data_IF_583889802972
#
_entry.id   IF_583889802972
#
_cell.length_a   1.000
_cell.length_b   1.000
_cell.length_c   1.000
_cell.angle_alpha   90.00
_cell.angle_beta   90.00
_cell.angle_gamma   90.00
#
_symmetry.space_group_name_H-M   'P 1'
#
loop_
_entity.id
_entity.type
_entity.pdbx_description
1 polymer ?
#
# COMPACT_ATOMS: atom_id res chain seq x y z
N UNK A 1 30.87 6.17 -0.57
CA UNK A 1 31.07 7.17 -0.83
C UNK A 1 30.18 7.55 -2.39
N UNK A 2 28.95 8.69 -2.32
CA UNK A 2 27.77 8.53 -2.73
C UNK A 2 27.49 9.01 -3.91
N UNK A 3 26.81 8.37 -4.42
CA UNK A 3 26.24 9.15 -5.92
C UNK A 3 26.08 10.30 -6.42
N UNK A 4 27.16 11.01 -6.34
CA UNK A 4 27.22 12.69 -6.68
C UNK A 4 26.32 12.80 -7.93
N UNK A 5 25.49 14.18 -8.03
CA UNK A 5 24.55 14.61 -8.86
C UNK A 5 25.28 14.73 -9.96
N UNK A 6 26.16 14.45 -11.14
CA UNK A 6 27.56 14.68 -11.49
C UNK A 6 27.22 13.50 -12.48
N UNK A 7 26.89 12.00 -12.42
CA UNK A 7 26.65 11.29 -13.27
C UNK A 7 25.60 11.15 -14.66
N UNK A 8 24.58 12.08 -14.38
CA UNK A 8 23.44 12.33 -15.51
C UNK A 8 24.00 12.84 -16.64
N UNK A 9 24.95 12.96 -17.41
CA UNK A 9 25.68 14.25 -18.11
C UNK A 9 26.84 13.71 -19.49
N UNK A 10 26.95 12.27 -19.68
CA UNK A 10 27.75 11.98 -20.42
C UNK A 10 26.85 10.83 -21.34
N UNK A 11 27.26 11.60 -22.54
CA UNK A 11 27.13 10.56 -23.73
C UNK A 11 26.25 9.05 -24.11
N UNK A 12 25.60 9.13 -24.61
CA UNK A 12 24.65 7.85 -25.55
C UNK A 12 26.06 7.27 -25.80
N UNK A 13 25.86 6.02 -26.33
CA UNK A 13 26.60 4.91 -27.54
C UNK A 13 27.45 4.50 -27.35
N UNK A 14 28.46 4.12 -26.56
CA UNK A 14 29.50 3.50 -26.31
C UNK A 14 30.26 2.80 -25.13
N UNK A 15 29.25 3.31 -23.60
CA UNK A 15 29.61 3.32 -22.65
C UNK A 15 28.91 2.75 -21.64
N UNK A 16 27.86 1.82 -21.82
CA UNK A 16 26.77 1.67 -21.47
C UNK A 16 26.93 0.18 -20.39
N UNK A 17 27.90 -0.24 -21.13
CA UNK A 17 28.49 -1.81 -19.80
C UNK A 17 29.33 -1.58 -19.18
N UNK A 18 30.58 -0.25 -19.75
CA UNK A 18 30.91 0.21 -18.49
C UNK A 18 30.36 1.25 -17.40
N UNK A 19 29.24 1.73 -17.34
CA UNK A 19 28.52 2.67 -16.73
C UNK A 19 27.36 1.71 -16.21
N UNK A 20 27.17 0.38 -16.92
CA UNK A 20 26.31 -0.78 -15.70
C UNK A 20 27.29 -1.00 -14.53
N UNK A 21 28.94 -1.76 -14.90
CA UNK A 21 29.24 -1.92 -14.39
C UNK A 21 29.86 -1.35 -13.09
N UNK A 22 30.11 0.02 -13.15
CA UNK A 22 29.96 1.28 -11.99
C UNK A 22 28.56 1.31 -11.38
N UNK A 23 27.54 1.43 -12.29
CA UNK A 23 26.52 1.32 -11.59
C UNK A 23 26.10 0.37 -10.63
N UNK A 24 26.94 -1.10 -10.87
CA UNK A 24 26.69 -2.43 -9.55
C UNK A 24 27.36 -1.95 -8.65
N UNK A 25 28.26 -1.00 -8.65
CA UNK A 25 29.21 -0.67 -7.49
C UNK A 25 28.09 -0.08 -6.38
N UNK A 26 27.07 0.44 -6.58
CA UNK A 26 26.01 1.18 -6.09
C UNK A 26 24.80 0.20 -5.33
N UNK A 27 24.64 -0.72 -5.74
CA UNK A 27 23.71 -1.70 -5.34
C UNK A 27 23.37 -1.79 -3.87
N UNK A 28 22.69 -1.63 -3.47
CA UNK A 28 22.22 -1.85 -1.69
C UNK A 28 22.39 -3.36 -1.23
N UNK A 29 21.90 -4.11 -2.49
CA UNK A 29 22.57 -5.44 -2.38
C UNK A 29 23.71 -6.03 -3.20
N UNK A 30 25.13 -6.64 -3.29
CA UNK A 30 26.11 -6.82 -3.25
C UNK A 30 25.59 -7.97 -4.52
N UNK A 31 25.88 -8.10 -5.58
CA UNK A 31 25.84 -9.52 -6.61
C UNK A 31 26.22 -10.81 -5.73
N UNK A 32 27.44 -11.37 -5.33
CA UNK A 32 27.82 -11.72 -4.13
C UNK A 32 26.55 -12.11 -3.11
N UNK A 33 26.13 -11.57 -2.94
CA UNK A 33 25.13 -11.79 -1.68
C UNK A 33 23.57 -11.79 -1.89
N UNK A 34 23.19 -12.19 -2.85
CA UNK A 34 21.88 -12.29 -3.99
C UNK A 34 21.60 -13.34 -3.39
N UNK A 35 22.08 -14.62 -3.22
CA UNK A 35 21.86 -15.73 -2.55
C UNK A 35 21.57 -15.98 -1.15
N UNK A 36 21.89 -15.15 -0.69
CA UNK A 36 21.91 -14.95 1.26
C UNK A 36 20.97 -14.10 1.41
N UNK A 37 20.08 -13.24 0.49
CA UNK A 37 19.00 -12.19 0.85
C UNK A 37 17.90 -12.82 0.29
N UNK A 38 17.30 -13.84 1.45
CA UNK A 38 15.81 -14.11 1.26
C UNK A 38 14.91 -13.20 1.20
N UNK A 39 13.71 -12.94 0.81
CA UNK A 39 12.04 -12.56 1.33
C UNK A 39 11.48 -13.21 2.27
N UNK A 40 11.98 -12.48 3.86
CA UNK A 40 11.54 -13.49 4.61
C UNK A 40 10.24 -13.09 5.25
N UNK A 41 10.11 -12.76 4.24
CA UNK A 41 8.13 -12.59 4.76
C UNK A 41 7.47 -14.07 3.80
N UNK A 42 7.15 -15.04 4.87
CA UNK A 42 5.76 -15.99 4.43
C UNK A 42 4.43 -15.66 3.80
N UNK A 43 4.41 -16.78 2.73
CA UNK A 43 2.98 -16.34 1.29
C UNK A 43 2.21 -15.15 1.25
N UNK A 44 2.76 -14.18 0.37
CA UNK A 44 1.93 -13.06 0.32
C UNK A 44 0.90 -13.06 -0.85
N UNK A 45 0.26 -14.43 -1.30
CA UNK A 45 -0.46 -14.22 -2.30
C UNK A 45 -2.06 -15.57 -2.00
N UNK A 46 -1.98 -16.13 -0.85
CA UNK A 46 -3.04 -16.69 -0.30
C UNK A 46 -4.33 -15.48 0.02
N UNK A 47 -3.50 -15.08 0.66
CA UNK A 47 -4.20 -13.72 1.18
C UNK A 47 -4.58 -12.15 -0.38
N UNK A 48 -4.03 -12.44 -1.09
CA UNK A 48 -4.47 -11.81 -2.37
C UNK A 48 -5.76 -12.04 -2.73
N UNK A 49 -5.44 -13.40 -3.00
CA UNK A 49 -6.77 -14.29 -3.44
C UNK A 49 -8.05 -14.22 -2.65
N UNK A 50 -7.74 -14.23 -1.10
CA UNK A 50 -8.42 -14.61 0.08
C UNK A 50 -9.23 -12.91 0.20
N UNK A 51 -8.30 -12.08 -0.32
CA UNK A 51 -8.93 -10.51 -0.17
C UNK A 51 -9.64 -10.44 -1.68
N UNK A 52 -8.77 -10.81 -2.77
CA UNK A 52 -9.97 -10.78 -3.87
C UNK A 52 -11.35 -11.19 -3.42
N UNK A 53 -11.18 -12.39 -2.88
CA UNK A 53 -12.57 -12.94 -2.74
C UNK A 53 -13.50 -12.31 -1.60
N UNK A 54 -12.67 -12.53 -0.71
CA UNK A 54 -13.36 -11.29 0.38
C UNK A 54 -13.87 -10.02 -0.62
N UNK A 55 -13.24 -9.22 -1.19
CA UNK A 55 -13.90 -8.09 -2.07
C UNK A 55 -14.50 -8.34 -2.73
N UNK A 56 -14.55 -9.40 -3.67
CA UNK A 56 -15.41 -10.04 -4.54
C UNK A 56 -17.02 -10.78 -3.77
N UNK A 57 -16.81 -11.05 -2.65
CA UNK A 57 -17.93 -11.18 -1.96
C UNK A 57 -18.61 -9.95 -1.45
N UNK A 58 -17.89 -9.65 -0.36
CA UNK A 58 -18.28 -7.74 0.08
C UNK A 58 -19.00 -7.36 -1.36
N UNK A 59 -18.62 -7.32 -2.56
CA UNK A 59 -19.12 -5.94 -3.63
C UNK A 59 -20.03 -6.88 -3.75
N UNK A 60 -20.34 -7.78 -4.41
CA UNK A 60 -21.19 -8.61 -4.67
C UNK A 60 -22.56 -8.59 -4.03
N UNK A 61 -22.63 -8.75 -2.65
CA UNK A 61 -23.74 -9.07 -1.54
C UNK A 61 -24.27 -7.33 -1.58
N UNK A 62 -23.52 -6.16 -2.27
CA UNK A 62 -24.58 -4.52 -2.31
C UNK A 62 -25.24 -4.71 -3.02
N UNK A 63 -27.05 -3.72 -2.33
CA UNK A 63 -27.83 -3.64 -3.37
C UNK A 63 -27.19 -2.17 -4.47
N UNK A 64 -27.48 -2.49 -4.90
CA UNK A 64 -27.30 -1.77 -6.46
C UNK A 64 -27.16 -0.36 -6.36
N UNK A 65 -27.93 0.42 -5.42
CA UNK A 65 -27.24 1.51 -5.01
C UNK A 65 -26.03 1.94 -4.31
N UNK A 66 -25.87 1.15 -3.29
CA UNK A 66 -24.51 0.63 -2.70
C UNK A 66 -23.72 0.37 -3.46
N UNK A 67 -23.31 -0.42 -4.55
CA UNK A 67 -22.57 -0.30 -5.69
C UNK A 67 -21.73 0.85 -6.31
N UNK A 68 -22.59 1.71 -6.80
CA UNK A 68 -22.66 2.64 -7.24
C UNK A 68 -22.08 3.88 -6.49
N UNK A 69 -22.54 4.04 -5.19
CA UNK A 69 -21.81 4.85 -4.28
C UNK A 69 -20.57 4.41 -3.77
N UNK A 70 -19.91 3.17 -3.59
CA UNK A 70 -18.68 2.57 -3.36
C UNK A 70 -17.89 2.57 -5.15
N UNK A 71 -18.36 2.39 -6.13
CA UNK A 71 -17.64 2.72 -7.23
C UNK A 71 -17.59 4.47 -7.25
N UNK A 72 -17.82 5.33 -6.79
CA UNK A 72 -18.08 6.78 -7.17
C UNK A 72 -17.05 7.09 -6.01
N UNK A 73 -16.85 6.54 -5.17
CA UNK A 73 -15.31 6.62 -3.86
C UNK A 73 -13.95 6.67 -4.53
N UNK A 74 -13.34 7.55 -3.85
CA UNK A 74 -11.56 7.65 -3.73
C UNK A 74 -11.08 5.93 -4.16
N UNK A 75 -11.88 4.83 -3.58
CA UNK A 75 -11.08 3.57 -3.79
C UNK A 75 -12.28 2.80 -5.02
N UNK A 76 -12.99 2.94 -6.00
CA UNK A 76 -13.83 2.20 -6.74
C UNK A 76 -13.12 1.75 -8.06
N UNK A 77 -12.16 2.44 -8.17
CA UNK A 77 -11.09 2.18 -9.70
C UNK A 77 -10.71 0.90 -9.15
N UNK A 78 -10.06 0.31 -7.89
CA UNK A 78 -8.88 -0.24 -7.62
C UNK A 78 -9.65 -1.65 -7.82
N UNK A 79 -11.15 -1.85 -7.72
CA UNK A 79 -12.01 -3.04 -8.34
C UNK A 79 -11.93 -3.31 -9.76
N UNK A 80 -11.37 -2.48 -10.33
CA UNK A 80 -11.48 -2.78 -11.69
C UNK A 80 -10.04 -3.51 -11.87
N UNK A 81 -9.02 -2.87 -11.37
CA UNK A 81 -8.07 -3.02 -11.52
C UNK A 81 -7.62 -4.33 -10.99
N UNK A 82 -7.71 -4.96 -10.33
CA UNK A 82 -8.17 -6.82 -9.92
C UNK A 82 -8.27 -7.22 -10.95
N UNK A 83 -9.23 -7.43 -11.56
CA UNK A 83 -8.91 -8.45 -13.09
C UNK A 83 -8.07 -8.84 -13.14
N UNK A 84 -6.88 -8.13 -13.85
CA UNK A 84 -5.70 -8.01 -14.72
C UNK A 84 -4.38 -8.43 -14.13
N UNK A 85 -4.22 -7.99 -12.25
CA UNK A 85 -3.60 -7.68 -11.81
C UNK A 85 -2.69 -9.70 -10.71
N UNK A 86 -1.60 -9.82 -11.58
CA UNK A 86 -1.08 -11.09 -11.10
C UNK A 86 0.39 -10.71 -10.16
N UNK A 87 0.35 -11.05 -8.72
CA UNK A 87 1.43 -10.81 -8.16
C UNK A 87 2.66 -11.54 -8.37
N UNK A 88 3.83 -11.07 -8.25
CA UNK A 88 4.93 -12.37 -8.48
C UNK A 88 5.69 -11.99 -8.06
N UNK A 89 6.83 -13.16 -7.00
CA UNK A 89 7.31 -12.66 -5.65
C UNK A 89 8.48 -12.97 -6.53
N UNK A 90 9.22 -13.44 -6.82
CA UNK A 90 10.29 -13.52 -8.00
C UNK A 90 10.64 -12.34 -8.24
N UNK A 91 9.34 -11.61 -9.51
CA UNK A 91 9.30 -10.78 -10.15
C UNK A 91 9.93 -9.61 -9.24
N UNK A 92 9.15 -9.05 -7.60
CA UNK A 92 9.29 -8.61 -6.64
C UNK A 92 10.91 -8.55 -6.16
N UNK A 93 11.12 -9.99 -5.81
CA UNK A 93 12.65 -10.06 -5.04
C UNK A 93 13.61 -9.63 -6.65
N UNK A 94 13.54 -9.96 -7.66
CA UNK A 94 14.65 -9.18 -8.93
C UNK A 94 14.60 -8.43 -8.72
N UNK A 95 13.58 -7.02 -8.46
CA UNK A 95 13.45 -5.99 -8.64
C UNK A 95 14.07 -5.30 -7.43
N UNK A 96 13.54 -6.07 -5.87
CA UNK A 96 14.52 -5.02 -4.79
C UNK A 96 15.80 -5.63 -4.72
N UNK A 97 16.24 -6.80 -5.58
CA UNK A 97 17.98 -6.62 -5.54
C UNK A 97 18.53 -5.61 -6.51
N UNK A 98 17.88 -4.81 -7.32
CA UNK A 98 18.69 -4.28 -7.96
C UNK A 98 18.42 -3.07 -7.29
N UNK A 99 17.88 -2.72 -5.91
CA UNK A 99 18.09 -1.70 -5.40
C UNK A 99 19.49 -0.76 -5.51
N UNK A 100 19.04 0.28 -5.68
CA UNK A 100 20.40 1.22 -5.63
C UNK A 100 20.15 2.15 -4.43
N UNK A 101 21.96 1.92 -3.72
CA UNK A 101 22.30 2.86 -2.74
C UNK A 101 22.02 4.54 -2.95
N UNK A 102 21.20 5.45 -2.62
CA UNK A 102 21.19 6.73 -2.81
C UNK A 102 20.84 7.37 -1.61
N UNK A 103 21.54 8.91 -1.83
CA UNK A 103 21.46 10.03 -0.94
C UNK A 103 20.34 11.11 -1.17
N UNK A 104 19.17 10.85 -1.72
CA UNK A 104 18.64 11.24 -2.18
C UNK A 104 17.26 11.37 -1.05
N UNK A 105 16.15 11.74 -1.83
CA UNK A 105 14.89 11.70 -0.40
C UNK A 105 14.35 10.47 -0.19
N UNK A 106 14.55 9.99 1.17
CA UNK A 106 13.93 8.57 2.14
C UNK A 106 12.63 8.21 1.95
N UNK A 107 11.98 9.15 0.65
CA UNK A 107 10.45 8.41 0.49
C UNK A 107 10.79 8.28 -1.21
N UNK A 108 11.48 7.81 -1.52
CA UNK A 108 11.60 7.49 -3.09
C UNK A 108 13.08 6.03 -2.92
N UNK A 109 12.84 5.39 -4.07
CA UNK A 109 13.45 3.96 -4.35
C UNK A 109 14.17 3.92 -5.95
N UNK A 110 15.72 3.85 -5.88
CA UNK A 110 15.96 3.79 -7.22
C UNK A 110 16.14 2.28 -7.96
N UNK A 111 16.13 1.88 -8.99
CA UNK A 111 16.40 0.20 -9.12
C UNK A 111 17.51 0.28 -10.50
N UNK A 112 18.51 -0.49 -10.89
CA UNK A 112 19.21 -0.58 -11.96
C UNK A 112 18.45 -1.38 -12.43
N UNK A 113 17.76 -1.04 -13.56
CA UNK A 113 16.83 -2.16 -14.78
C UNK A 113 17.39 -2.24 -16.11
N UNK A 114 18.27 -3.52 -16.13
CA UNK A 114 19.39 -3.57 -17.53
C UNK A 114 19.94 -2.35 -17.61
N UNK A 115 20.14 -1.12 -18.34
CA UNK A 115 20.97 -0.50 -18.20
C UNK A 115 20.40 1.11 -17.83
N UNK A 116 19.26 0.96 -16.95
CA UNK A 116 18.74 2.76 -16.82
C UNK A 116 18.17 2.29 -15.29
N UNK A 117 18.39 3.60 -15.03
CA UNK A 117 17.95 4.10 -13.62
C UNK A 117 16.79 4.13 -13.47
N UNK A 118 15.91 3.72 -12.87
CA UNK A 118 14.59 4.24 -12.85
C UNK A 118 14.24 4.51 -11.47
N UNK A 119 13.61 5.42 -10.92
CA UNK A 119 12.63 5.65 -9.75
C UNK A 119 11.57 5.51 -9.71
N UNK A 120 11.38 5.11 -8.27
CA UNK A 120 9.80 4.81 -7.88
C UNK A 120 9.58 5.55 -6.63
N UNK A 121 8.63 7.41 -6.74
CA UNK A 121 8.38 8.13 -6.23
C UNK A 121 7.21 7.98 -5.94
N UNK A 122 6.83 9.05 -5.24
CA UNK A 122 4.99 9.36 -4.68
C UNK A 122 4.55 9.91 -6.80
N UNK A 123 4.73 10.16 -7.78
CA UNK A 123 4.58 10.85 -8.75
C UNK A 123 4.59 9.23 -9.84
N UNK A 124 5.32 8.44 -9.35
CA UNK A 124 4.72 7.12 -10.34
C UNK A 124 3.90 6.33 -9.34
N UNK A 125 3.81 6.37 -7.69
CA UNK A 125 2.89 6.08 -7.26
C UNK A 125 1.01 6.37 -7.38
N UNK A 126 0.91 7.97 -7.71
CA UNK A 126 -0.07 8.28 -7.94
C UNK A 126 -0.52 8.34 -9.51
N UNK A 127 0.95 8.28 -10.15
CA UNK A 127 0.01 7.43 -11.59
C UNK A 127 -0.44 6.39 -11.84
N UNK A 128 -0.45 5.09 -10.96
CA UNK A 128 -0.87 3.82 -10.86
C UNK A 128 -1.84 3.85 -10.46
N UNK A 129 -1.81 4.54 -8.79
CA UNK A 129 -3.17 3.95 -8.12
C UNK A 129 -4.21 5.40 -7.60
N UNK A 130 -3.66 6.63 -8.78
CA UNK A 130 -4.83 7.95 -8.59
C UNK A 130 -5.31 7.91 -7.61
N UNK A 131 -4.52 7.49 -5.93
CA UNK A 131 -4.90 8.51 -5.00
C UNK A 131 -4.19 9.84 -4.23
N UNK A 132 -5.07 10.59 -4.04
CA UNK A 132 -4.76 11.81 -4.25
C UNK A 132 -3.84 12.27 -2.76
N UNK A 133 -2.68 12.94 -3.46
CA UNK A 133 -1.44 13.28 -2.48
C UNK A 133 -2.22 14.77 -1.39
N UNK A 134 -1.42 14.75 -0.73
CA UNK A 134 -1.98 16.24 -0.25
C UNK A 134 -0.95 16.20 1.45
N UNK A 135 -1.34 17.35 2.12
CA UNK A 135 -1.16 17.47 3.98
C UNK A 135 -1.94 16.52 4.24
N UNK A 136 -1.43 15.74 5.24
CA UNK A 136 -2.22 14.64 5.80
C UNK A 136 -2.85 15.43 7.42
N UNK A 137 -4.33 16.10 6.91
CA UNK A 137 -4.39 16.73 8.04
C UNK A 137 -5.02 16.27 9.26
N UNK A 138 -4.95 17.00 10.39
CA UNK A 138 -4.90 16.55 11.80
C UNK A 138 -5.86 15.63 12.39
N UNK A 139 -5.68 14.17 12.30
CA UNK A 139 -6.62 13.49 12.73
C UNK A 139 -7.31 13.21 14.13
N UNK A 140 -6.83 14.32 14.97
CA UNK A 140 -7.82 14.83 16.13
C UNK A 140 -9.10 15.69 16.00
N UNK A 141 -8.95 16.11 14.59
CA UNK A 141 -10.42 16.78 14.59
C UNK A 141 -11.60 16.37 14.11
N UNK A 142 -11.58 15.14 13.68
CA UNK A 142 -12.91 13.75 13.86
C UNK A 142 -13.64 14.12 14.52
N UNK A 143 -14.91 14.46 14.92
CA UNK A 143 -15.25 14.27 15.56
C UNK A 143 -16.00 12.72 16.11
N UNK A 144 -16.63 12.45 17.36
CA UNK A 144 -17.53 11.11 17.36
C UNK A 144 -18.97 11.23 16.43
N UNK A 145 -19.67 10.71 15.76
CA UNK A 145 -20.76 11.20 15.22
C UNK A 145 -21.60 9.74 16.28
N UNK A 146 -22.74 10.58 17.05
CA UNK A 146 -24.25 10.23 17.77
C UNK A 146 -24.47 8.70 17.14
N UNK A 147 -24.15 7.84 17.63
CA UNK A 147 -24.78 6.77 16.89
C UNK A 147 -24.05 6.17 15.62
N UNK A 148 -22.68 6.70 15.22
CA UNK A 148 -21.90 6.38 14.43
C UNK A 148 -21.56 4.52 13.85
N UNK A 149 -20.76 4.93 13.35
CA UNK A 149 -20.68 3.32 12.64
C UNK A 149 -19.69 2.31 13.43
N UNK A 150 -18.48 2.93 14.26
CA UNK A 150 -17.93 2.31 15.70
C UNK A 150 -18.56 2.08 16.74
N UNK A 151 -20.03 3.21 16.80
CA UNK A 151 -20.69 3.06 18.09
C UNK A 151 -21.40 1.37 17.82
N UNK A 152 -22.10 1.23 16.58
CA UNK A 152 -23.12 0.65 16.52
C UNK A 152 -22.87 -1.38 15.92
N UNK A 153 -21.57 -0.73 15.49
CA UNK A 153 -20.81 -2.20 14.90
C UNK A 153 -19.92 -2.80 15.90
N UNK A 154 -18.95 -1.86 16.67
CA UNK A 154 -18.35 -2.32 18.12
C UNK A 154 -18.75 -1.68 19.40
N UNK A 155 -19.76 -1.50 19.49
CA UNK A 155 -20.00 -0.96 21.20
C UNK A 155 -19.20 -1.01 22.27
N UNK A 156 -18.39 -2.42 22.27
CA UNK A 156 -17.68 -2.72 23.29
C UNK A 156 -16.67 -2.83 23.35
N UNK A 157 -15.66 -2.16 21.94
CA UNK A 157 -14.39 -2.50 21.19
C UNK A 157 -13.77 -1.06 21.86
N UNK A 158 -13.00 -0.84 22.01
CA UNK A 158 -11.97 0.33 22.04
C UNK A 158 -11.22 0.44 21.39
N UNK A 159 -10.58 -0.86 20.39
CA UNK A 159 -9.62 -1.32 19.65
C UNK A 159 -9.93 -1.86 18.76
N UNK A 160 -10.66 -1.62 17.58
CA UNK A 160 -11.41 -2.83 16.48
C UNK A 160 -10.13 -3.52 15.37
N UNK A 161 -10.21 -4.69 15.56
CA UNK A 161 -9.28 -5.38 14.50
C UNK A 161 -10.20 -5.47 13.55
N UNK A 162 -8.92 -5.84 11.73
CA UNK A 162 -9.74 -6.42 10.82
C UNK A 162 -10.08 -6.85 10.50
N UNK A 163 -9.85 -8.16 11.48
CA UNK A 163 -10.52 -9.29 11.66
C UNK A 163 -12.26 -9.03 12.13
N UNK A 164 -12.25 -8.08 13.11
CA UNK A 164 -13.86 -7.83 13.57
C UNK A 164 -14.53 -7.23 12.75
N UNK A 165 -13.90 -6.39 12.11
CA UNK A 165 -14.46 -5.77 10.84
C UNK A 165 -15.05 -6.72 9.63
N UNK A 166 -14.19 -7.44 9.42
CA UNK A 166 -14.52 -8.59 8.33
C UNK A 166 -15.74 -9.60 8.82
N UNK A 167 -15.55 -9.39 10.34
CA UNK A 167 -16.98 -10.69 10.49
C UNK A 167 -17.87 -9.84 10.46
N UNK A 168 -18.05 -8.72 10.48
CA UNK A 168 -18.96 -7.84 10.69
C UNK A 168 -19.65 -7.54 9.12
N UNK A 169 -18.99 -7.51 7.84
CA UNK A 169 -19.17 -7.73 6.73
C UNK A 169 -19.39 -8.80 6.12
N UNK A 170 -19.06 -9.69 7.26
CA UNK A 170 -19.85 -11.03 6.59
C UNK A 170 -20.97 -11.30 6.76
N UNK A 171 -21.55 -11.11 8.49
CA UNK A 171 -23.03 -11.21 8.83
C UNK A 171 -23.91 -9.97 8.01
N UNK A 172 -23.54 -9.11 6.78
CA UNK A 172 -24.26 -7.98 6.67
C UNK A 172 -25.78 -7.56 7.27
N UNK A 173 -25.35 -7.44 8.24
CA UNK A 173 -26.93 -6.79 9.02
C UNK A 173 -26.66 -5.58 9.49
N UNK A 174 -26.70 -5.09 8.36
CA UNK A 174 -26.49 -3.13 8.56
C UNK A 174 -27.85 -2.84 8.57
N UNK A 175 -27.32 -1.51 9.77
CA UNK A 175 -28.55 -0.60 10.29
C UNK A 175 -28.92 0.54 9.41
N UNK A 176 -28.17 1.56 8.93
CA UNK A 176 -28.61 2.37 8.25
C UNK A 176 -27.81 2.05 6.61
N UNK A 177 -28.50 3.08 5.93
CA UNK A 177 -28.02 3.41 4.45
C UNK A 177 -26.44 3.55 4.61
N UNK A 178 -26.03 2.85 3.50
CA UNK A 178 -24.54 2.87 3.04
C UNK A 178 -23.32 2.54 4.25
N UNK A 179 -23.91 1.92 5.10
CA UNK A 179 -23.06 2.06 6.44
C UNK A 179 -21.92 0.84 5.68
N UNK A 180 -22.78 -0.79 4.64
CA UNK A 180 -21.60 -1.37 4.40
C UNK A 180 -20.97 -0.38 3.72
N UNK A 181 -21.03 0.27 2.71
CA UNK A 181 -19.67 1.08 1.51
C UNK A 181 -18.69 1.62 2.72
N UNK A 182 -19.62 2.34 4.01
CA UNK A 182 -18.58 2.89 4.95
C UNK A 182 -17.50 1.77 5.52
N UNK A 183 -17.87 1.16 5.86
CA UNK A 183 -17.04 -0.27 6.76
C UNK A 183 -16.37 -0.98 5.50
N UNK A 184 -16.95 -0.92 4.37
CA UNK A 184 -15.88 -1.66 3.34
C UNK A 184 -14.84 -0.67 2.71
N UNK A 185 -14.86 0.88 2.99
CA UNK A 185 -13.70 1.44 2.22
C UNK A 185 -12.69 1.47 3.40
N UNK A 186 -13.09 1.49 4.92
CA UNK A 186 -12.14 1.15 5.80
C UNK A 186 -11.08 -0.67 5.71
N UNK A 187 -12.16 -1.50 5.55
CA UNK A 187 -11.44 -2.61 4.95
C UNK A 187 -10.68 -2.38 3.48
N UNK A 188 -11.17 -2.11 2.68
CA UNK A 188 -10.42 -1.91 1.61
C UNK A 188 -8.94 -0.83 1.65
N UNK A 189 -8.63 -0.12 2.73
CA UNK A 189 -7.89 1.10 2.79
C UNK A 189 -7.05 -0.36 3.81
N UNK A 190 -7.26 -0.62 4.70
CA UNK A 190 -6.54 -1.75 5.52
C UNK A 190 -5.80 -2.61 5.58
N UNK A 191 -7.06 -3.95 4.73
CA UNK A 191 -6.74 -5.15 4.57
C UNK A 191 -5.91 -4.85 3.13
N UNK A 192 -5.98 -4.12 2.24
CA UNK A 192 -5.59 -4.53 0.76
C UNK A 192 -4.70 -2.95 0.35
N UNK A 193 -5.04 -1.82 0.82
CA UNK A 193 -4.36 -0.86 0.39
C UNK A 193 -2.50 -0.51 1.06
N UNK A 194 -3.21 -0.51 2.51
CA UNK A 194 -1.87 -0.97 3.39
C UNK A 194 -1.55 -2.22 3.37
N UNK A 195 -2.35 -3.16 3.53
CA UNK A 195 -2.51 -4.52 3.75
C UNK A 195 -1.53 -4.70 5.23
N UNK A 196 -2.25 -4.67 6.18
CA UNK A 196 -1.97 -4.87 7.45
C UNK A 196 -2.59 -6.28 7.67
N UNK A 197 -1.77 -7.11 9.26
CA UNK A 197 -2.24 -8.04 9.03
C UNK A 197 -3.90 -8.38 9.85
N UNK A 198 -4.19 -9.71 10.18
CA UNK A 198 -5.30 -9.08 10.52
C UNK A 198 -5.48 -9.20 12.26
N UNK A 199 -4.68 -8.55 12.92
CA UNK A 199 -4.52 -8.71 14.50
C UNK A 199 -4.38 -7.08 14.74
N UNK A 200 -4.37 -6.19 13.41
CA UNK A 200 -3.59 -4.79 13.15
C UNK A 200 -5.49 -4.19 13.69
N UNK A 201 -4.83 -2.88 14.66
CA UNK A 201 -5.63 -2.69 14.78
C UNK A 201 -6.06 -1.26 14.09
N UNK A 202 -7.44 -1.30 13.78
CA UNK A 202 -7.84 -0.16 13.15
C UNK A 202 -7.77 1.45 13.54
N UNK A 203 -7.23 1.92 13.19
CA UNK A 203 -6.95 3.96 13.76
C UNK A 203 -8.80 4.09 13.96
N UNK A 204 -9.08 4.56 15.11
CA UNK A 204 -10.40 5.17 15.49
C UNK A 204 -11.01 6.24 14.53
N UNK A 205 -9.95 7.30 14.14
CA UNK A 205 -9.79 8.70 13.59
C UNK A 205 -11.13 8.33 11.83
N UNK A 206 -9.92 6.80 11.20
CA UNK A 206 -10.79 6.29 10.09
C UNK A 206 -12.49 6.21 9.78
N UNK A 207 -12.81 5.35 11.65
CA UNK A 207 -14.11 5.74 11.89
C UNK A 207 -14.98 6.18 11.71
N UNK A 208 -14.48 7.76 12.53
CA UNK A 208 -14.64 8.85 12.58
C UNK A 208 -14.98 9.69 11.18
N UNK A 209 -14.16 9.45 10.51
CA UNK A 209 -13.64 10.02 8.82
C UNK A 209 -14.70 9.64 8.15
N UNK A 210 -15.35 8.21 7.86
CA UNK A 210 -15.90 7.59 6.69
C UNK A 210 -17.36 8.08 7.51
N UNK A 211 -17.53 8.66 8.18
CA UNK A 211 -18.97 8.96 8.25
C UNK A 211 -19.17 10.15 7.03
N UNK A 212 -18.67 10.72 7.76
CA UNK A 212 -18.87 11.99 6.00
C UNK A 212 -17.64 11.27 4.70
N UNK A 213 -18.48 10.76 3.99
CA UNK A 213 -17.58 10.24 2.31
C UNK A 213 -17.19 11.14 1.69
N UNK A 214 -17.48 12.86 2.17
CA UNK A 214 -17.42 13.68 0.98
C UNK A 214 -15.95 14.20 1.65
N UNK A 215 -15.30 14.07 2.75
CA UNK A 215 -14.22 14.06 3.54
C UNK A 215 -13.30 12.69 3.69
N UNK A 216 -13.69 12.07 3.49
CA UNK A 216 -13.49 10.93 3.37
C UNK A 216 -12.47 10.83 2.02
N UNK A 217 -13.78 10.84 0.88
CA UNK A 217 -12.83 11.07 -0.63
C UNK A 217 -11.98 12.20 -1.15
N UNK A 218 -11.98 13.42 0.36
CA UNK A 218 -11.43 14.61 -0.31
C UNK A 218 -9.77 14.13 0.67
N UNK A 219 -9.87 13.21 1.52
CA UNK A 219 -8.94 12.87 2.20
C UNK A 219 -7.48 12.39 1.58
N UNK A 220 -6.62 12.80 1.36
CA UNK A 220 -4.91 12.34 1.02
C UNK A 220 -4.50 11.34 1.22
N UNK A 221 -4.85 10.04 1.12
CA UNK A 221 -5.20 8.71 0.88
C UNK A 221 -3.71 8.00 -0.05
N UNK A 222 -3.67 9.39 -0.73
CA UNK A 222 -2.02 8.95 -1.59
C UNK A 222 -0.48 9.03 -0.51
N UNK A 223 -1.15 10.02 0.21
CA UNK A 223 0.40 10.45 0.79
C UNK A 223 0.44 9.03 1.81
N UNK A 224 -0.58 9.03 2.71
CA UNK A 224 -1.07 7.93 3.76
C UNK A 224 -0.41 6.95 3.00
N UNK A 225 -0.91 5.64 2.26
CA UNK A 225 -0.89 4.69 1.87
C UNK A 225 0.62 4.51 1.54
N UNK A 226 1.02 5.73 0.87
CA UNK A 226 2.29 5.86 0.14
C UNK A 226 3.71 5.77 0.99
N UNK A 227 3.76 6.22 2.15
CA UNK A 227 4.08 6.30 3.20
C UNK A 227 4.62 4.46 3.84
N UNK A 228 2.71 3.75 4.11
CA UNK A 228 3.25 2.58 4.59
C UNK A 228 3.92 1.45 3.17
N UNK A 229 3.64 1.71 2.16
CA UNK A 229 4.09 1.06 0.75
C UNK A 229 5.63 0.88 1.02
N UNK A 230 6.30 2.39 0.99
CA UNK A 230 7.37 2.76 0.91
C UNK A 230 8.52 1.77 1.88
N UNK A 231 7.85 1.79 3.06
CA UNK A 231 8.26 1.90 4.34
C UNK A 231 8.39 0.24 4.63
N UNK A 232 7.55 -0.78 3.80
CA UNK A 232 7.27 -2.24 3.69
C UNK A 232 8.44 -2.47 2.71
N UNK A 233 7.95 -1.84 1.25
CA UNK A 233 8.99 -2.36 0.58
C UNK A 233 10.70 -1.90 0.93
N UNK A 234 11.24 -0.88 1.54
CA UNK A 234 12.66 -0.52 1.83
C UNK A 234 13.14 -1.43 2.92
N UNK A 235 12.01 -2.39 3.75
CA UNK A 235 12.34 -3.47 5.23
C UNK A 235 11.88 -4.68 4.36
N UNK A 236 11.66 -5.40 2.91
CA UNK A 236 11.63 -6.29 2.50
C UNK A 236 12.75 -7.15 2.96
N UNK A 237 13.70 -6.92 2.74
CA UNK A 237 14.72 -7.14 2.36
C UNK A 237 15.82 -6.96 3.27
N UNK A 238 16.15 -7.76 4.70
CA UNK A 238 16.69 -7.04 5.95
C UNK A 238 18.11 -7.39 5.42
N UNK A 239 18.84 -6.74 6.69
CA UNK A 239 20.14 -6.13 6.26
C UNK A 239 20.80 -7.46 7.40
N UNK A 240 21.93 -7.90 6.67
CA UNK A 240 22.83 -8.77 7.56
C UNK A 240 22.88 -8.60 8.92
N UNK A 241 22.14 -7.65 9.57
CA UNK A 241 22.45 -7.78 11.11
C UNK A 241 21.71 -8.23 11.66
N UNK A 242 20.56 -8.71 11.48
CA UNK A 242 19.73 -9.27 12.48
C UNK A 242 19.48 -10.71 12.57
N UNK A 243 20.57 -11.19 11.96
CA UNK A 243 20.64 -13.09 12.43
C UNK A 243 21.21 -13.46 13.49
N UNK A 244 21.71 -11.82 14.37
CA UNK A 244 22.34 -12.65 15.56
C UNK A 244 21.65 -12.26 16.91
N UNK A 245 20.56 -13.44 16.86
CA UNK A 245 19.55 -13.74 18.27
C UNK A 245 19.62 -15.14 18.59
#
# INVERSE_FOLDING_TARGET
MRIRSNLWDIGVGRNEEKMRSRLKDFLKTPEGDWFKRKLTGHDHFEALARINDALNRILKDFVVGDQCLFMASCFGHFILMHREMMFSGGVIHQLLLQELDHDGPTDEMWFLLRNHVVRFSKVEFYLITRLRFGVVSDTSLYAAVENGIHQWYFPRADEVSLKELRVVLTLGEFQEAYDAVKLCLIYMLNGILIRVDERFKIPVWQFLLVEDLTAFNAFPWGAHVYRHSILSFKHALPSQCDERG
#
